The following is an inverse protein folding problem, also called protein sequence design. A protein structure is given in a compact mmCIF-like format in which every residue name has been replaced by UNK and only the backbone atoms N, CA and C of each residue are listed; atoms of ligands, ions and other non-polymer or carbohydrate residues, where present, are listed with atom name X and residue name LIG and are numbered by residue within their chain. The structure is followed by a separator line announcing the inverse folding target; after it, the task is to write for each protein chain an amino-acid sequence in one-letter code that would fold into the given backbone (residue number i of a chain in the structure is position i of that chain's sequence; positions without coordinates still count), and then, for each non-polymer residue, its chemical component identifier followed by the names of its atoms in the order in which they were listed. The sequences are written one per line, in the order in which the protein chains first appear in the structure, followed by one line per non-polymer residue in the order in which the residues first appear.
data_IF_038349879014
#
_entry.id   IF_038349879014
#
_cell.length_a   1.000
_cell.length_b   1.000
_cell.length_c   1.000
_cell.angle_alpha   90.00
_cell.angle_beta   90.00
_cell.angle_gamma   90.00
#
_symmetry.space_group_name_H-M   'P 1'
#
loop_
_entity.id
_entity.type
_entity.pdbx_description
1 polymer ?
#
# COMPACT_ATOMS: atom_id res chain seq x y z
N UNK A 1 15.86 4.37 8.62
CA UNK A 1 15.58 3.47 7.44
C UNK A 1 14.55 2.76 7.46
N UNK A 2 13.56 3.78 7.08
CA UNK A 2 11.81 3.16 6.91
C UNK A 2 11.25 3.45 5.84
N UNK A 3 11.73 3.25 4.47
CA UNK A 3 11.56 4.17 3.24
C UNK A 3 11.64 3.04 2.32
N UNK A 4 12.41 1.78 1.99
CA UNK A 4 12.40 1.17 1.53
C UNK A 4 11.62 -0.58 0.94
N UNK A 5 11.06 -0.88 1.13
CA UNK A 5 10.29 -2.07 1.07
C UNK A 5 11.26 -3.39 1.10
N UNK A 6 12.35 -3.19 0.06
CA UNK A 6 13.11 -4.01 -0.13
C UNK A 6 13.72 -4.21 1.26
N UNK A 7 14.00 -3.48 1.84
CA UNK A 7 14.47 -3.96 2.90
C UNK A 7 13.98 -4.46 4.26
N UNK A 8 12.76 -5.17 3.89
CA UNK A 8 12.28 -5.92 4.92
C UNK A 8 12.08 -7.54 4.13
N UNK A 9 12.65 -8.40 4.77
CA UNK A 9 12.47 -9.71 4.18
C UNK A 9 11.18 -10.89 4.77
N UNK A 10 10.60 -10.97 3.97
CA UNK A 10 9.40 -11.63 3.63
C UNK A 10 9.73 -12.67 4.24
N UNK A 11 10.40 -13.79 3.92
CA UNK A 11 10.76 -15.15 3.50
C UNK A 11 10.49 -16.06 4.92
N UNK A 12 10.85 -14.90 6.38
CA UNK A 12 10.36 -15.98 7.58
C UNK A 12 9.18 -15.93 7.70
N UNK A 13 8.39 -14.96 7.52
CA UNK A 13 7.20 -14.30 7.63
C UNK A 13 6.31 -15.58 7.30
N UNK A 14 6.54 -15.58 5.47
CA UNK A 14 5.47 -16.45 4.39
C UNK A 14 5.93 -17.84 4.98
N UNK A 15 7.41 -18.58 5.78
CA UNK A 15 7.56 -19.97 5.76
C UNK A 15 6.96 -20.27 6.80
N UNK A 16 6.84 -19.15 7.93
CA UNK A 16 6.08 -19.77 9.05
C UNK A 16 4.52 -19.47 9.35
N UNK A 17 4.54 -18.71 8.61
CA UNK A 17 2.68 -18.14 8.57
C UNK A 17 2.27 -18.63 7.81
N UNK A 18 2.32 -19.57 6.37
CA UNK A 18 1.85 -19.67 5.41
C UNK A 18 1.40 -18.77 4.93
N UNK A 19 1.61 -17.56 4.61
CA UNK A 19 0.94 -16.66 3.95
C UNK A 19 1.61 -16.01 2.96
N UNK A 20 1.66 -15.16 2.30
CA UNK A 20 1.95 -14.98 1.06
C UNK A 20 2.34 -13.36 1.56
N UNK A 21 3.33 -12.60 1.54
CA UNK A 21 3.92 -11.26 2.12
C UNK A 21 4.56 -10.67 0.77
N UNK A 22 4.34 -9.30 0.71
CA UNK A 22 4.19 -8.18 -0.34
C UNK A 22 4.65 -7.24 0.65
N UNK A 23 6.19 -6.57 0.14
CA UNK A 23 6.29 -5.69 0.30
C UNK A 23 6.02 -4.58 -0.50
N UNK A 24 5.63 -3.25 -0.71
CA UNK A 24 5.35 -2.31 -1.68
C UNK A 24 6.22 -0.89 -1.20
N UNK A 25 6.70 -0.49 -2.54
CA UNK A 25 7.65 0.32 -2.76
C UNK A 25 6.75 1.81 -2.59
N UNK A 26 6.23 3.13 -2.35
CA UNK A 26 5.92 4.09 -2.58
C UNK A 26 6.49 5.36 -2.51
N UNK A 27 6.16 6.36 -3.44
CA UNK A 27 7.17 8.04 -3.47
C UNK A 27 7.27 8.18 -2.16
N UNK A 28 8.38 9.10 -1.87
CA UNK A 28 8.69 9.88 -0.79
C UNK A 28 9.29 11.41 -0.75
N UNK A 29 9.26 11.61 0.54
CA UNK A 29 9.26 13.02 0.32
C UNK A 29 8.70 14.10 -0.59
N UNK A 30 9.43 15.30 -1.08
CA UNK A 30 8.87 16.03 -2.01
C UNK A 30 8.32 15.45 -2.99
N UNK A 31 8.56 13.89 -3.50
CA UNK A 31 8.16 13.11 -4.57
C UNK A 31 6.78 12.73 -4.27
N UNK A 32 6.60 12.44 -2.79
CA UNK A 32 5.19 11.98 -2.59
C UNK A 32 4.10 12.59 -1.91
N UNK A 33 4.45 13.84 -1.66
CA UNK A 33 4.06 14.43 -0.36
C UNK A 33 3.79 15.95 -1.20
N UNK A 34 4.33 16.47 -1.82
CA UNK A 34 4.36 18.22 -2.29
C UNK A 34 2.94 18.40 -3.10
N UNK A 35 2.21 19.56 -2.70
CA UNK A 35 1.46 19.94 -3.14
C UNK A 35 1.36 21.79 -2.95
N UNK A 36 0.56 22.27 -4.15
CA UNK A 36 0.41 23.25 -4.06
C UNK A 36 -1.06 23.54 -3.41
N UNK A 37 -2.02 23.34 -2.83
CA UNK A 37 -3.26 23.30 -2.18
C UNK A 37 -4.12 23.93 -3.06
N UNK A 38 -3.80 23.81 -4.02
CA UNK A 38 -4.97 23.51 -5.55
C UNK A 38 -5.05 22.55 -6.41
N UNK A 39 -5.53 22.80 -7.26
CA UNK A 39 -5.46 21.46 -8.75
C UNK A 39 -4.43 20.95 -9.62
N UNK A 40 -3.17 22.10 -9.63
CA UNK A 40 -2.31 22.19 -10.23
C UNK A 40 -1.52 21.11 -9.49
N UNK A 41 -1.04 20.60 -7.85
CA UNK A 41 -0.58 19.54 -7.32
C UNK A 41 -1.08 19.53 -6.59
N UNK A 42 -1.97 18.79 -6.34
CA UNK A 42 -2.71 18.53 -4.85
C UNK A 42 -2.57 17.35 -3.67
N UNK A 43 -1.69 17.03 -4.27
CA UNK A 43 -0.72 15.95 -3.50
C UNK A 43 -1.20 14.57 -3.31
N UNK A 44 -0.53 14.47 -2.40
CA UNK A 44 -1.06 12.53 -1.46
C UNK A 44 -0.56 11.39 -2.55
N UNK A 45 0.30 11.74 -3.63
CA UNK A 45 1.04 10.94 -4.53
C UNK A 45 1.54 9.74 -3.96
N UNK A 46 2.35 9.73 -2.32
CA UNK A 46 2.15 8.68 -2.19
C UNK A 46 1.02 6.96 -1.57
N UNK A 47 -0.23 8.29 -0.94
CA UNK A 47 -1.24 7.38 -0.83
C UNK A 47 -1.80 6.86 -2.07
N UNK A 48 -1.94 7.55 -3.04
CA UNK A 48 -2.44 7.43 -4.70
C UNK A 48 -1.10 5.42 -5.15
N UNK A 49 -0.04 5.86 -5.26
CA UNK A 49 0.91 4.41 -5.47
C UNK A 49 0.41 3.80 -4.08
N UNK A 50 -0.25 3.24 -3.01
CA UNK A 50 -0.44 2.59 -2.01
C UNK A 50 -1.56 1.88 -2.41
N UNK A 51 -2.62 3.09 -2.54
CA UNK A 51 -4.13 2.52 -3.85
C UNK A 51 -4.20 2.05 -4.96
N UNK A 52 -3.08 2.16 -5.60
CA UNK A 52 -2.80 1.61 -7.16
C UNK A 52 -2.17 0.32 -6.94
N UNK A 53 -1.40 -0.02 -5.76
CA UNK A 53 -0.63 -1.25 -5.46
C UNK A 53 -1.63 -2.33 -4.89
N UNK A 54 -2.74 -1.69 -3.61
CA UNK A 54 -3.75 -2.56 -3.51
C UNK A 54 -4.74 -2.98 -4.47
N UNK A 55 -5.15 -1.95 -5.46
CA UNK A 55 -5.85 -2.54 -6.72
C UNK A 55 -5.55 -3.73 -7.86
N UNK A 56 -3.83 -3.39 -8.16
CA UNK A 56 -2.92 -4.05 -8.69
C UNK A 56 -3.48 -5.45 -7.76
N UNK A 57 -2.67 -5.79 -6.65
CA UNK A 57 -2.73 -6.60 -5.32
C UNK A 57 -4.33 -7.37 -6.06
N UNK A 58 -5.02 -7.00 -5.70
CA UNK A 58 -6.68 -7.30 -5.77
C UNK A 58 -6.80 -8.24 -7.23
N UNK A 59 -6.64 -7.62 -8.19
CA UNK A 59 -6.43 -8.26 -9.37
C UNK A 59 -5.29 -9.10 -9.67
N UNK A 60 -4.54 -8.92 -9.41
CA UNK A 60 -3.29 -10.29 -9.64
C UNK A 60 -2.89 -10.99 -8.18
N UNK A 61 -3.72 -11.11 -7.29
CA UNK A 61 -3.08 -12.03 -5.61
C UNK A 61 -3.66 -13.51 -6.34
N UNK A 62 -4.88 -14.09 -6.88
CA UNK A 62 -5.02 -15.41 -7.60
C UNK A 62 -3.87 -16.08 -8.06
N UNK A 63 -3.27 -15.32 -9.03
CA UNK A 63 -2.23 -15.85 -9.86
C UNK A 63 -0.90 -16.25 -8.69
N UNK A 64 -0.36 -15.09 -7.91
CA UNK A 64 -0.03 -16.17 -6.81
C UNK A 64 -0.75 -17.08 -5.68
N UNK A 65 -1.80 -17.62 -6.00
CA UNK A 65 -2.38 -18.73 -5.09
C UNK A 65 -2.71 -17.85 -3.44
N UNK A 66 -2.89 -16.54 -3.82
CA UNK A 66 -3.85 -15.70 -2.68
C UNK A 66 -4.98 -15.06 -2.89
N UNK A 67 -5.66 -14.99 -1.46
CA UNK A 67 -7.35 -14.90 -1.33
C UNK A 67 -7.02 -13.42 -1.18
N UNK A 68 -7.98 -12.67 -2.17
CA UNK A 68 -8.02 -11.55 -2.42
C UNK A 68 -9.32 -10.99 -1.35
N UNK A 69 -10.22 -11.75 -0.54
CA UNK A 69 -10.79 -11.35 0.76
C UNK A 69 -9.67 -11.62 1.97
N UNK A 70 -8.78 -11.80 2.04
CA UNK A 70 -7.86 -12.23 3.06
C UNK A 70 -6.46 -11.33 2.94
N UNK A 71 -6.52 -10.04 2.70
CA UNK A 71 -5.37 -9.18 2.51
C UNK A 71 -4.96 -8.22 3.93
N UNK A 72 -4.82 -8.48 4.69
CA UNK A 72 -4.21 -7.15 6.17
C UNK A 72 -3.13 -6.84 5.52
N UNK A 73 -3.26 -5.15 5.60
CA UNK A 73 -2.47 -4.22 5.42
C UNK A 73 -2.29 -3.55 7.10
N UNK A 74 -0.70 -3.73 7.04
CA UNK A 74 0.38 -3.79 8.17
C UNK A 74 1.59 -2.37 7.76
N UNK A 75 1.77 -1.81 8.41
CA UNK A 75 3.15 -0.73 8.53
C UNK A 75 3.68 -0.11 9.91
N UNK A 76 4.78 0.14 9.83
CA UNK A 76 5.20 0.62 11.39
C UNK A 76 6.04 1.81 10.95
N UNK A 77 5.67 2.85 12.08
CA UNK A 77 6.20 4.56 11.83
C UNK A 77 5.04 5.18 10.78
N UNK A 78 5.76 6.06 10.12
CA UNK A 78 5.38 6.14 8.74
C UNK A 78 4.44 4.96 7.43
N UNK A 79 4.96 4.58 7.75
CA UNK A 79 4.05 3.81 7.06
C UNK A 79 2.79 3.35 8.10
N UNK A 80 2.46 2.93 9.31
CA UNK A 80 1.31 2.84 10.17
C UNK A 80 0.05 4.44 10.26
N UNK A 81 1.32 5.77 9.89
CA UNK A 81 0.47 6.33 9.38
C UNK A 81 -0.45 6.30 7.97
N UNK A 82 0.29 5.97 7.42
CA UNK A 82 0.30 5.61 5.70
C UNK A 82 -1.20 4.70 5.38
N UNK A 83 -1.07 3.69 6.63
CA UNK A 83 -2.43 2.42 6.69
C UNK A 83 -3.07 3.10 7.22
N UNK A 84 -3.32 4.09 8.53
CA UNK A 84 -4.33 4.55 8.84
C UNK A 84 -5.21 5.73 8.04
N UNK A 85 -4.38 6.18 7.15
CA UNK A 85 -4.65 7.33 6.05
C UNK A 85 -5.71 6.58 5.44
N UNK A 86 -5.17 5.46 5.02
CA UNK A 86 -5.80 4.58 3.92
C UNK A 86 -7.53 4.13 4.21
N UNK A 87 -7.11 3.48 5.44
CA UNK A 87 -8.33 2.82 5.88
C UNK A 87 -9.44 3.96 6.31
N UNK A 88 -9.40 5.25 6.51
CA UNK A 88 -10.33 6.44 6.73
C UNK A 88 -10.43 7.06 5.75
N UNK A 89 -9.77 6.79 4.44
CA UNK A 89 -9.90 8.03 3.02
C UNK A 89 -11.21 6.66 2.35
N UNK A 90 -11.69 7.37 1.87
CA UNK A 90 -13.30 7.05 1.06
C UNK A 90 -12.73 6.44 -0.08
N UNK A 91 -11.50 6.57 -0.50
CA UNK A 91 -11.00 5.90 -2.04
C UNK A 91 -10.75 4.35 -1.76
N UNK A 92 -11.05 3.48 -0.81
CA UNK A 92 -11.12 1.89 -0.79
C UNK A 92 -12.41 1.72 -0.37
N UNK A 93 -13.87 2.32 -0.95
CA UNK A 93 -14.87 1.72 -0.49
C UNK A 93 -15.76 2.32 -1.92
N UNK A 94 -15.33 2.53 -3.10
CA UNK A 94 -15.79 2.66 -4.28
C UNK A 94 -15.39 2.13 -4.62
N UNK A 95 -14.05 1.43 -5.36
CA UNK A 95 -13.41 0.91 -6.54
C UNK A 95 -13.17 -0.46 -6.68
N UNK A 96 -14.04 -1.33 -5.54
CA UNK A 96 -14.46 -2.60 -5.62
C UNK A 96 -15.26 -2.84 -6.34
N UNK A 97 -16.41 -2.49 -6.75
CA UNK A 97 -17.49 -2.78 -7.40
C UNK A 97 -17.61 -2.66 -8.87
N UNK A 98 -16.83 -2.43 -9.53
CA UNK A 98 -16.75 -2.78 -10.83
C UNK A 98 -16.01 -4.10 -12.02
#
# INVERSE_FOLDING_TARGET
NHVAGNLYDGSLLAAHGKVIVITLNYRLGLLGFFSTMDSHSPGNLALHDLTAALLWLHHNIRNFRGDRNMVTLMGHGYGASLVHLLMISTVNMGGWND
#
